data_IF_717599271155
#
_entry.id   IF_717599271155
#
_cell.length_a   1.000
_cell.length_b   1.000
_cell.length_c   1.000
_cell.angle_alpha   90.00
_cell.angle_beta   90.00
_cell.angle_gamma   90.00
#
_symmetry.space_group_name_H-M   'P 1'
#
loop_
_entity.id
_entity.type
_entity.pdbx_description
1 polymer ?
#
# COMPACT_ATOMS: atom_id res chain seq x y z
N UNK A 1 -9.36 -8.95 -3.28
CA UNK A 1 -10.28 -8.64 -1.97
C UNK A 1 -9.61 -8.09 -1.01
N UNK A 2 -8.53 -8.44 -0.27
CA UNK A 2 -7.65 -8.18 1.00
C UNK A 2 -7.45 -6.83 0.75
N UNK A 3 -6.38 -6.73 -0.81
CA UNK A 3 -6.25 -5.58 -0.64
C UNK A 3 -7.08 -4.03 -0.96
N UNK A 4 -8.56 -4.02 -1.70
CA UNK A 4 -9.55 -3.68 -1.32
C UNK A 4 -10.12 -2.90 0.14
N UNK A 5 -10.11 -4.24 1.11
CA UNK A 5 -10.00 -3.98 2.41
C UNK A 5 -9.62 -3.26 3.01
N UNK A 6 -7.94 -3.41 2.65
CA UNK A 6 -6.83 -2.69 3.24
C UNK A 6 -7.03 -1.20 3.37
N UNK A 7 -7.25 -1.01 1.49
CA UNK A 7 -7.38 0.18 1.10
C UNK A 7 -8.35 1.22 1.89
N UNK A 8 -9.73 0.50 1.84
CA UNK A 8 -10.88 0.77 2.31
C UNK A 8 -10.64 1.74 3.78
N UNK A 9 -10.15 0.97 4.84
CA UNK A 9 -9.22 1.47 6.33
C UNK A 9 -8.67 2.06 6.03
N UNK A 10 -7.58 2.30 5.14
CA UNK A 10 -6.60 3.39 4.94
C UNK A 10 -7.17 4.85 4.27
N UNK A 11 -8.09 4.61 3.78
CA UNK A 11 -9.06 5.62 3.08
C UNK A 11 -10.26 6.14 3.94
N UNK A 12 -10.95 5.81 5.06
CA UNK A 12 -11.41 6.19 6.11
C UNK A 12 -10.62 6.66 7.23
N UNK A 13 -9.94 5.99 7.85
CA UNK A 13 -9.13 6.95 8.97
C UNK A 13 -8.49 8.16 8.91
N UNK A 14 -8.24 8.76 7.34
CA UNK A 14 -7.18 10.07 7.72
C UNK A 14 -8.61 10.97 7.20
N UNK A 15 -9.93 10.14 6.59
CA UNK A 15 -10.95 11.46 6.53
C UNK A 15 -11.76 12.24 7.61
N UNK A 16 -11.69 13.03 7.26
CA UNK A 16 -12.16 14.79 8.19
C UNK A 16 -13.40 14.05 8.85
N UNK A 17 -12.96 14.29 10.37
CA UNK A 17 -14.07 13.75 11.10
C UNK A 17 -14.41 12.24 11.55
N UNK A 18 -13.51 11.41 11.09
CA UNK A 18 -14.19 10.32 11.41
C UNK A 18 -12.87 9.88 12.98
N UNK A 19 -11.60 10.36 12.65
CA UNK A 19 -11.26 10.72 14.15
C UNK A 19 -11.98 11.04 15.59
N UNK A 20 -12.78 12.13 15.30
CA UNK A 20 -13.73 12.87 16.06
C UNK A 20 -14.82 11.76 16.86
N UNK A 21 -15.10 11.00 15.68
CA UNK A 21 -16.01 10.36 15.82
C UNK A 21 -15.94 9.02 16.88
N UNK A 22 -14.79 8.47 16.58
CA UNK A 22 -14.65 7.04 16.64
C UNK A 22 -13.48 7.08 18.23
N UNK A 23 -12.75 8.50 17.77
CA UNK A 23 -11.51 8.17 19.01
C UNK A 23 -10.32 7.86 18.50
N UNK A 24 -9.01 8.62 18.87
CA UNK A 24 -7.53 7.79 18.50
C UNK A 24 -7.23 6.29 18.58
N UNK A 25 -7.76 5.90 19.53
CA UNK A 25 -7.52 4.43 19.14
C UNK A 25 -8.59 3.73 18.49
N UNK A 26 -9.19 3.66 18.46
CA UNK A 26 -10.19 3.27 17.54
C UNK A 26 -9.97 3.61 15.87
N UNK A 27 -9.48 4.72 15.47
CA UNK A 27 -8.91 5.51 14.38
C UNK A 27 -7.50 4.24 13.76
N UNK A 28 -6.33 4.31 15.26
CA UNK A 28 -5.57 3.49 14.99
C UNK A 28 -5.42 2.08 14.94
N UNK A 29 -6.97 1.56 15.47
CA UNK A 29 -7.23 0.02 15.18
C UNK A 29 -7.63 -0.18 13.41
N UNK A 30 -8.14 0.63 12.98
CA UNK A 30 -8.88 0.57 11.83
C UNK A 30 -7.41 0.24 10.75
N UNK A 31 -6.52 1.57 11.14
CA UNK A 31 -5.26 1.27 10.31
C UNK A 31 -4.57 -0.12 10.28
N UNK A 32 -4.30 -0.63 11.80
CA UNK A 32 -3.73 -1.38 11.89
C UNK A 32 -4.74 -2.91 11.57
N UNK A 33 -5.63 -3.11 10.84
CA UNK A 33 -6.48 -3.86 10.92
C UNK A 33 -6.37 -3.75 9.48
N UNK A 34 -6.42 -2.56 8.93
CA UNK A 34 -5.84 -2.41 6.99
C UNK A 34 -5.06 -2.86 6.82
N UNK A 35 -3.77 -2.94 7.40
CA UNK A 35 -2.47 -3.03 7.25
C UNK A 35 -2.35 -4.92 7.56
N UNK A 36 -2.79 -5.60 8.19
CA UNK A 36 -3.14 -6.75 7.88
C UNK A 36 -4.00 -7.27 7.03
N UNK A 37 -4.70 -7.17 6.34
CA UNK A 37 -5.21 -7.08 5.15
C UNK A 37 -4.22 -7.01 4.24
N UNK A 38 -3.19 -6.04 3.82
CA UNK A 38 -2.37 -5.65 3.18
C UNK A 38 -1.50 -6.30 3.04
N UNK A 39 -0.53 -7.09 4.07
CA UNK A 39 -0.01 -8.43 4.31
C UNK A 39 -0.49 -9.56 3.80
N UNK A 40 -1.59 -9.84 4.44
CA UNK A 40 -1.98 -11.14 4.16
C UNK A 40 -1.99 -11.05 2.26
N UNK A 41 -2.69 -10.03 1.74
CA UNK A 41 -3.25 -9.78 0.52
C UNK A 41 -1.23 -10.32 -0.47
N UNK A 42 -0.59 -9.34 0.14
CA UNK A 42 0.70 -9.39 -0.63
C UNK A 42 1.57 -10.99 -0.13
N UNK A 43 0.97 -11.47 0.83
CA UNK A 43 1.54 -12.94 1.28
C UNK A 43 0.97 -14.06 0.32
N UNK A 44 -0.17 -13.81 0.09
CA UNK A 44 -0.86 -14.50 -0.90
C UNK A 44 -0.09 -14.34 -2.28
N UNK A 45 0.23 -13.46 -2.90
CA UNK A 45 0.83 -12.82 -4.07
C UNK A 45 1.85 -13.41 -4.32
N UNK A 46 2.81 -13.19 -3.68
CA UNK A 46 4.44 -13.82 -3.84
C UNK A 46 4.28 -15.37 -3.45
N UNK A 47 3.10 -15.80 -2.41
CA UNK A 47 3.08 -17.26 -2.89
C UNK A 47 2.56 -18.03 -4.04
N UNK A 48 1.91 -17.26 -4.61
CA UNK A 48 1.24 -17.29 -5.85
C UNK A 48 2.52 -17.19 -7.06
N UNK A 49 2.87 -16.31 -7.25
CA UNK A 49 4.16 -15.99 -7.81
C UNK A 49 5.38 -17.02 -7.90
N UNK A 50 5.41 -17.37 -6.18
CA UNK A 50 7.12 -18.30 -6.12
C UNK A 50 6.03 -19.96 -6.49
N UNK A 51 5.07 -20.64 -5.67
CA UNK A 51 4.38 -22.26 -5.61
C UNK A 51 4.02 -22.33 -7.00
N UNK A 52 2.88 -21.54 -7.11
CA UNK A 52 1.83 -22.15 -8.47
C UNK A 52 2.34 -21.97 -9.93
N UNK A 53 2.97 -20.79 -9.85
CA UNK A 53 3.52 -19.91 -11.64
C UNK A 53 4.78 -20.77 -11.45
N UNK A 54 5.42 -21.01 -10.41
CA UNK A 54 7.21 -21.65 -10.64
C UNK A 54 7.94 -20.56 -11.10
N UNK A 55 7.53 -18.86 -10.61
CA UNK A 55 8.36 -18.10 -10.73
C UNK A 55 9.62 -18.16 -9.55
N UNK A 56 10.61 -18.86 -9.84
CA UNK A 56 11.75 -18.73 -9.47
C UNK A 56 12.91 -18.03 -9.05
N UNK A 57 13.08 -17.46 -7.86
CA UNK A 57 13.86 -16.52 -7.15
C UNK A 57 14.73 -16.50 -8.54
N UNK A 58 15.28 -14.90 -8.89
CA UNK A 58 15.99 -14.67 -9.79
C UNK A 58 16.39 -13.73 -11.23
N UNK A 59 15.12 -14.33 -11.83
CA UNK A 59 14.75 -13.32 -13.69
C UNK A 59 13.67 -12.64 -13.39
N UNK A 60 12.29 -13.16 -13.33
CA UNK A 60 11.10 -12.61 -13.07
C UNK A 60 11.12 -10.98 -12.70
N UNK A 61 10.90 -9.90 -13.00
CA UNK A 61 10.51 -8.86 -11.85
C UNK A 61 9.38 -8.50 -11.60
N UNK A 62 8.45 -9.35 -12.38
CA UNK A 62 6.62 -9.78 -11.05
C UNK A 62 7.06 -10.15 -9.96
N UNK A 63 7.86 -11.33 -9.66
CA UNK A 63 7.97 -11.91 -8.51
C UNK A 63 9.20 -10.74 -7.43
N UNK A 64 10.17 -9.99 -8.05
CA UNK A 64 10.61 -9.08 -7.17
C UNK A 64 9.34 -7.50 -6.66
N UNK A 65 8.58 -7.66 -7.33
CA UNK A 65 7.82 -7.08 -7.26
C UNK A 65 6.71 -7.33 -5.96
N UNK A 66 6.11 -8.84 -6.27
CA UNK A 66 5.74 -8.68 -5.37
C UNK A 66 6.48 -9.31 -3.95
N UNK A 67 7.64 -9.92 -3.69
CA UNK A 67 8.46 -9.98 -2.75
C UNK A 67 8.38 -7.75 -2.27
N UNK A 68 9.09 -7.44 -2.66
CA UNK A 68 9.14 -6.11 -2.03
C UNK A 68 8.68 -5.67 -1.69
N UNK A 69 7.32 -5.28 -2.34
CA UNK A 69 5.84 -5.20 -1.55
C UNK A 69 5.60 -6.04 -0.37
N UNK A 70 5.40 -7.18 -0.36
CA UNK A 70 5.19 -7.96 0.71
C UNK A 70 6.34 -7.33 2.24
N UNK A 71 7.69 -6.82 2.06
CA UNK A 71 8.88 -6.56 2.86
C UNK A 71 7.86 -4.92 3.42
N UNK A 72 7.42 -4.73 2.56
CA UNK A 72 6.77 -3.30 2.74
C UNK A 72 5.50 -3.62 3.59
N UNK A 73 4.45 -4.12 3.21
CA UNK A 73 3.79 -4.68 4.29
C UNK A 73 3.72 -4.71 5.73
N UNK A 74 5.15 -5.25 5.59
CA UNK A 74 5.78 -5.94 7.03
C UNK A 74 5.84 -5.17 7.94
N UNK A 75 6.59 -3.86 7.28
CA UNK A 75 7.03 -3.13 7.61
C UNK A 75 6.07 -1.93 8.55
N UNK A 76 5.34 -1.90 7.48
CA UNK A 76 3.41 -0.83 7.54
C UNK A 76 3.09 -1.78 8.63
N UNK A 77 3.18 -2.92 8.84
CA UNK A 77 2.32 -3.27 9.75
C UNK A 77 2.81 -3.17 11.13
N UNK A 78 4.63 -3.28 11.41
CA UNK A 78 5.37 -2.83 12.74
C UNK A 78 4.66 -1.41 12.87
N UNK A 79 4.65 -0.03 11.78
CA UNK A 79 4.55 1.00 11.72
C UNK A 79 3.10 1.49 12.96
N UNK A 80 2.23 0.66 11.91
CA UNK A 80 0.65 0.54 12.61
C UNK A 80 -0.03 0.03 13.84
N UNK A 81 1.26 -1.52 14.14
CA UNK A 81 1.11 -2.01 14.95
C UNK A 81 1.69 -0.98 16.27
N UNK A 82 2.53 0.24 16.41
CA UNK A 82 3.37 0.70 16.83
C UNK A 82 2.82 1.97 17.28
N UNK A 83 1.73 2.63 16.47
CA UNK A 83 0.45 3.85 16.75
C UNK A 83 -0.02 3.30 17.34
N UNK A 84 -0.61 1.83 17.97
CA UNK A 84 -1.82 1.08 19.01
C UNK A 84 -0.53 1.82 20.34
N UNK A 85 0.00 2.02 20.49
CA UNK A 85 0.65 2.35 21.98
C UNK A 85 0.65 3.74 22.22
N UNK A 86 -0.01 3.47 23.77
CA UNK A 86 0.19 5.07 24.00
C UNK A 86 1.50 5.47 24.42
N UNK A 87 1.39 7.01 24.58
CA UNK A 87 2.48 7.61 25.45
C UNK A 87 3.95 7.49 24.93
N UNK A 88 4.03 7.45 23.87
CA UNK A 88 5.33 7.68 22.79
C UNK A 88 6.50 8.80 23.13
N UNK A 89 7.24 8.90 23.51
CA UNK A 89 8.23 10.50 23.22
C UNK A 89 8.20 10.71 21.59
N UNK A 90 8.51 11.38 21.68
CA UNK A 90 8.78 12.17 19.99
C UNK A 90 9.96 11.10 19.37
N UNK A 91 10.98 11.05 20.42
CA UNK A 91 12.09 9.61 19.50
C UNK A 91 11.55 8.55 19.71
N UNK A 92 10.77 7.86 20.02
CA UNK A 92 10.20 6.67 19.99
C UNK A 92 9.38 6.81 18.92
N UNK A 93 8.39 7.47 18.49
CA UNK A 93 7.53 7.43 17.54
C UNK A 93 8.30 7.66 16.40
N UNK A 94 8.70 8.44 16.29
CA UNK A 94 9.85 8.93 15.05
C UNK A 94 10.57 7.33 14.69
N UNK A 95 11.08 6.60 15.83
CA UNK A 95 11.58 5.05 14.98
C UNK A 95 11.36 4.28 15.21
N UNK A 96 9.76 3.77 15.78
CA UNK A 96 8.99 3.17 15.91
C UNK A 96 7.74 2.81 14.54
N UNK A 97 7.41 4.37 14.59
CA UNK A 97 6.15 4.23 13.51
C UNK A 97 6.92 5.17 12.29
N UNK A 98 7.68 6.39 12.53
CA UNK A 98 7.73 6.80 11.39
C UNK A 98 9.10 5.84 10.32
N UNK A 99 9.76 6.05 11.31
CA UNK A 99 10.86 4.56 10.05
C UNK A 99 10.55 3.33 9.47
N UNK A 100 10.02 2.95 10.21
CA UNK A 100 9.21 1.77 9.92
C UNK A 100 8.28 2.01 8.60
N UNK A 101 7.29 3.10 8.65
CA UNK A 101 6.44 3.56 7.77
C UNK A 101 7.21 4.20 6.52
N UNK A 102 8.21 5.25 6.48
CA UNK A 102 9.48 5.39 5.34
C UNK A 102 9.80 4.47 4.45
N UNK A 103 10.30 3.74 5.59
CA UNK A 103 11.04 1.98 4.79
C UNK A 103 9.95 1.28 3.74
N UNK A 104 8.88 1.35 4.43
CA UNK A 104 7.59 0.24 3.76
C UNK A 104 7.16 1.46 2.57
N UNK A 105 6.59 2.41 2.78
CA UNK A 105 6.46 3.12 1.59
C UNK A 105 7.82 3.30 0.55
N UNK A 106 8.76 3.26 0.96
CA UNK A 106 10.48 2.83 -0.36
C UNK A 106 9.93 2.42 -1.05
N UNK A 107 9.59 0.43 -0.44
CA UNK A 107 9.54 -0.52 -0.62
C UNK A 107 8.15 -0.38 -1.69
N UNK A 108 7.28 0.01 -0.97
CA UNK A 108 5.72 -0.02 -2.16
C UNK A 108 6.00 1.11 -3.39
N UNK A 109 6.87 1.85 -3.28
CA UNK A 109 7.60 2.86 -4.14
C UNK A 109 8.15 1.87 -5.63
N UNK A 110 9.69 1.31 -4.74
CA UNK A 110 10.23 0.14 -5.19
C UNK A 110 9.48 -0.84 -6.06
N UNK A 111 8.17 -1.27 -5.37
CA UNK A 111 7.93 -2.79 -5.88
C UNK A 111 6.59 -1.89 -7.00
N UNK A 112 5.93 -0.41 -6.79
CA UNK A 112 4.86 -0.22 -7.71
C UNK A 112 6.09 0.26 -9.54
N UNK A 113 7.29 0.73 -9.42
CA UNK A 113 7.96 0.67 -10.17
C UNK A 113 8.22 -0.36 -10.98
N UNK A 114 8.59 -1.21 -10.60
CA UNK A 114 8.93 -2.94 -10.97
C UNK A 114 7.56 -3.56 -12.08
N UNK A 115 6.09 -2.91 -11.21
CA UNK A 115 5.29 -3.55 -11.81
C UNK A 115 4.60 -2.68 -12.75
N UNK A 116 4.69 -1.43 -13.40
CA UNK A 116 4.54 -0.69 -13.91
C UNK A 116 5.63 -0.76 -14.93
N UNK A 117 6.81 -1.16 -14.70
CA UNK A 117 8.02 -1.36 -15.79
C UNK A 117 7.16 -2.75 -16.42
N UNK A 118 6.92 -3.71 -15.89
CA UNK A 118 6.87 -5.11 -16.72
C UNK A 118 5.46 -4.53 -17.66
N UNK A 119 4.32 -3.81 -16.94
CA UNK A 119 3.25 -3.46 -18.46
C UNK A 119 3.80 -2.74 -18.87
N UNK A 120 4.78 -1.39 -18.97
CA UNK A 120 4.82 -0.18 -19.75
C UNK A 120 6.16 -1.04 -20.85
N UNK A 121 6.64 -2.02 -20.54
CA UNK A 121 8.25 -2.10 -21.31
C UNK A 121 9.50 -1.16 -20.51
N UNK A 122 10.51 -1.24 -21.25
CA UNK A 122 11.84 -0.60 -20.76
C UNK A 122 11.79 1.24 -20.88
N UNK A 123 10.54 1.36 -21.74
CA UNK A 123 10.88 2.96 -22.19
C UNK A 123 9.96 3.79 -21.52
N UNK A 124 9.13 2.56 -20.42
CA UNK A 124 8.44 3.33 -19.61
C UNK A 124 6.94 3.91 -20.47
N UNK A 125 6.44 3.66 -21.63
CA UNK A 125 6.07 4.23 -22.60
C UNK A 125 5.23 2.76 -23.12
N UNK A 126 3.65 2.83 -22.30
CA UNK A 126 3.23 1.52 -23.15
C UNK A 126 2.64 2.31 -24.14
N UNK A 127 2.44 0.96 -25.14
CA UNK A 127 2.21 1.03 -26.23
C UNK A 127 0.50 1.27 -26.28
N UNK A 128 -0.21 0.04 -25.41
CA UNK A 128 -1.90 0.30 -25.19
C UNK A 128 -2.04 0.35 -23.42
N UNK A 129 -2.83 1.28 -23.25
CA UNK A 129 -3.36 1.67 -21.80
C UNK A 129 -4.37 0.45 -21.51
N UNK A 130 -3.94 -0.84 -21.50
CA UNK A 130 -4.63 -1.93 -20.88
C UNK A 130 -5.16 -2.28 -19.33
N UNK A 131 -6.04 -3.10 -19.03
CA UNK A 131 -6.31 -3.16 -17.38
C UNK A 131 -4.92 -3.74 -16.61
N UNK A 132 -3.94 -4.33 -17.07
CA UNK A 132 -3.14 -4.43 -16.43
C UNK A 132 -1.84 -2.99 -16.06
N UNK A 133 -1.70 -2.65 -17.49
CA UNK A 133 -0.88 -1.20 -16.70
C UNK A 133 -1.62 -0.13 -16.47
N UNK A 134 -2.74 -0.25 -16.16
CA UNK A 134 -3.65 1.26 -15.21
C UNK A 134 -3.67 0.68 -14.19
N UNK A 135 -3.70 -0.54 -13.75
CA UNK A 135 -3.83 -0.96 -12.70
C UNK A 135 -2.29 -1.15 -12.20
N UNK A 136 -1.27 -0.77 -12.29
CA UNK A 136 0.09 -0.88 -12.28
C UNK A 136 0.44 0.25 -11.99
N UNK A 137 -0.14 1.30 -13.05
CA UNK A 137 0.07 2.88 -12.90
C UNK A 137 -1.00 3.70 -11.80
N UNK A 138 -2.11 3.35 -11.78
CA UNK A 138 -2.89 3.85 -10.27
C UNK A 138 -2.14 3.37 -9.03
N UNK A 139 -1.47 1.99 -9.08
CA UNK A 139 -1.05 1.44 -7.69
C UNK A 139 0.29 2.58 -7.54
N UNK A 140 0.81 2.70 -8.74
CA UNK A 140 2.50 3.33 -8.74
C UNK A 140 1.97 4.78 -8.14
N UNK A 141 0.90 5.52 -8.33
CA UNK A 141 0.43 7.05 -8.31
C UNK A 141 0.35 6.51 -6.62
N UNK A 142 -0.48 5.72 -5.89
CA UNK A 142 -1.17 5.48 -4.36
C UNK A 142 0.45 5.46 -3.59
N UNK A 143 1.46 4.48 -4.48
CA UNK A 143 2.74 4.29 -4.20
C UNK A 143 3.32 5.38 -3.83
N UNK A 144 3.51 6.67 -4.55
CA UNK A 144 3.82 8.10 -4.71
C UNK A 144 3.36 8.88 -3.41
N UNK A 145 2.07 9.04 -2.81
CA UNK A 145 0.96 9.91 -2.13
C UNK A 145 1.31 9.17 -1.09
N UNK A 146 1.56 7.33 -0.70
CA UNK A 146 2.09 7.30 0.77
C UNK A 146 2.82 7.37 0.95
N UNK A 147 4.30 7.81 0.28
CA UNK A 147 5.54 8.00 0.19
C UNK A 147 5.33 9.64 0.70
N UNK A 148 5.06 10.33 -0.16
CA UNK A 148 4.67 11.53 0.42
C UNK A 148 3.89 12.05 2.07
N UNK A 149 3.17 11.08 2.01
CA UNK A 149 2.33 11.03 3.53
C UNK A 149 3.37 10.50 4.34
N UNK A 150 4.25 9.55 4.16
CA UNK A 150 5.44 9.14 4.92
C UNK A 150 6.36 10.64 5.48
N UNK A 151 6.94 11.28 4.64
CA UNK A 151 7.72 12.25 4.79
C UNK A 151 6.55 13.34 5.60
N UNK A 152 5.60 13.20 5.16
CA UNK A 152 4.61 14.71 6.09
C UNK A 152 4.61 14.02 7.45
N UNK A 153 4.48 13.19 7.72
CA UNK A 153 4.54 12.37 9.13
C UNK A 153 5.33 12.49 10.21
N UNK A 154 6.68 13.05 9.73
CA UNK A 154 8.00 13.56 10.64
C UNK A 154 7.33 14.19 11.49
N UNK A 155 7.69 13.77 12.80
CA UNK A 155 7.63 14.50 14.03
C UNK A 155 8.80 15.35 14.45
N UNK A 156 8.78 16.39 14.15
CA UNK A 156 9.59 17.28 14.47
C UNK A 156 10.13 17.42 15.75
N UNK A 157 11.57 17.55 16.61
CA UNK A 157 11.57 16.93 17.44
C UNK A 157 11.87 18.53 18.60
N UNK A 158 11.92 19.44 18.29
CA UNK A 158 11.65 20.81 18.32
C UNK A 158 10.10 21.10 19.35
N UNK A 159 9.36 20.72 18.42
CA UNK A 159 7.54 21.38 18.51
C UNK A 159 7.13 20.22 19.11
N UNK A 160 7.42 18.93 18.76
CA UNK A 160 6.99 17.46 19.29
C UNK A 160 5.72 17.28 18.04
N UNK A 161 5.10 17.84 17.26
CA UNK A 161 3.78 18.15 16.38
C UNK A 161 4.83 17.37 15.00
N UNK A 162 3.36 16.71 14.53
CA UNK A 162 3.89 16.24 12.73
C UNK A 162 3.69 17.48 11.90
N UNK A 163 5.17 17.04 11.07
CA UNK A 163 5.68 18.37 9.90
C UNK A 163 4.52 19.05 9.24
N UNK A 164 3.23 17.69 8.48
CA UNK A 164 2.35 18.18 8.03
C UNK A 164 1.15 17.17 8.15
N UNK A 165 0.25 17.41 8.73
CA UNK A 165 -0.82 16.64 9.61
C UNK A 165 -1.65 16.35 8.24
N UNK A 166 -1.98 18.07 7.99
CA UNK A 166 -3.18 17.93 6.54
C UNK A 166 -2.85 16.97 5.28
N UNK A 167 -1.09 17.02 5.13
CA UNK A 167 -0.20 16.04 3.38
C UNK A 167 -0.68 15.04 4.18
N UNK A 168 -0.25 14.40 5.19
CA UNK A 168 -0.32 13.19 5.88
C UNK A 168 -1.90 12.49 5.42
N UNK A 169 -2.83 12.95 6.29
CA UNK A 169 -4.36 13.07 5.72
C UNK A 169 -4.84 12.79 4.21
N UNK A 170 -4.44 13.62 3.85
CA UNK A 170 -4.56 13.97 2.14
C UNK A 170 -3.92 12.95 1.58
N UNK A 171 -2.74 12.54 1.30
CA UNK A 171 -2.12 11.37 0.71
C UNK A 171 -2.51 10.15 1.25
N UNK A 172 -2.40 9.90 2.50
CA UNK A 172 -3.10 8.59 2.47
C UNK A 172 -4.63 8.60 1.84
N UNK A 173 -5.18 9.12 1.81
CA UNK A 173 -6.71 9.00 1.50
C UNK A 173 -7.04 8.88 -0.04
N UNK A 174 -6.06 9.56 -0.61
CA UNK A 174 -5.97 9.36 -2.05
C UNK A 174 -5.48 8.38 -2.15
N UNK A 175 -3.74 8.45 -1.86
CA UNK A 175 -3.01 6.99 -1.95
C UNK A 175 -4.04 5.48 -1.65
N UNK A 176 -4.69 5.61 -0.81
CA UNK A 176 -5.70 4.39 -0.54
C UNK A 176 -6.55 4.17 -1.49
N UNK A 177 -7.44 5.81 -2.10
CA UNK A 177 -8.33 5.09 -2.86
C UNK A 177 -7.66 4.76 -4.11
N UNK A 178 -6.78 5.56 -4.67
CA UNK A 178 -5.58 4.41 -5.89
C UNK A 178 -5.12 2.97 -5.48
N UNK A 179 -4.98 2.44 -4.36
CA UNK A 179 -5.06 1.12 -4.52
C UNK A 179 -6.13 0.15 -4.56
N UNK A 180 -7.02 1.13 -4.07
CA UNK A 180 -8.80 0.67 -3.86
C UNK A 180 -9.24 0.21 -5.27
N UNK A 181 -9.02 1.25 -6.31
CA UNK A 181 -9.25 0.98 -7.77
C UNK A 181 -8.59 0.34 -7.86
N UNK A 182 -6.74 -0.13 -8.02
CA UNK A 182 -6.47 -0.82 -8.39
C UNK A 182 -6.72 -2.44 -8.01
N UNK A 183 -7.20 -2.31 -6.59
CA UNK A 183 -7.77 -3.56 -6.25
C UNK A 183 -9.00 -4.42 -6.96
N UNK A 184 -10.03 -3.10 -7.05
CA UNK A 184 -11.00 -3.53 -8.47
C UNK A 184 -10.37 -4.11 -9.55
N UNK A 185 -9.63 -3.25 -10.15
CA UNK A 185 -9.09 -3.84 -11.59
C UNK A 185 -8.83 -4.66 -11.89
N UNK A 186 -8.44 -5.08 -10.83
CA UNK A 186 -7.76 -7.13 -10.42
C UNK A 186 -9.23 -8.04 -10.47
N UNK A 187 -10.06 -7.72 -10.44
CA UNK A 187 -11.02 -8.65 -10.29
C UNK A 187 -11.51 -9.00 -11.51
N UNK A 188 -12.30 -10.49 -11.75
CA UNK A 188 -12.74 -10.73 -13.04
C UNK A 188 -13.47 -10.49 -13.14
N UNK A 189 -14.02 -10.14 -14.71
CA UNK A 189 -15.19 -8.89 -15.45
C UNK A 189 -15.79 -10.21 -16.21
N UNK A 190 -17.23 -10.21 -15.58
CA UNK A 190 -18.34 -11.18 -16.23
C UNK A 190 -18.32 -11.54 -17.35
N UNK A 191 -17.33 -11.00 -18.15
CA UNK A 191 -16.99 -11.21 -19.78
C UNK A 191 -16.33 -12.49 -20.01
N UNK A 192 -15.52 -12.63 -19.04
CA UNK A 192 -14.78 -13.72 -18.62
C UNK A 192 -15.08 -14.86 -18.44
N UNK A 193 -16.03 -15.01 -17.21
CA UNK A 193 -16.97 -15.80 -17.01
C UNK A 193 -17.70 -16.51 -17.75
N UNK A 194 -17.99 -15.68 -19.09
CA UNK A 194 -18.69 -16.55 -20.39
C UNK A 194 -17.84 -16.99 -21.38
N UNK A 195 -16.84 -17.13 -21.55
CA UNK A 195 -16.11 -17.92 -22.52
C UNK A 195 -16.27 -19.48 -21.79
N UNK A 196 -17.25 -20.02 -22.87
CA UNK A 196 -16.95 -21.67 -22.82
C UNK A 196 -15.60 -21.83 -22.95
N UNK A 197 -15.29 -23.24 -22.65
CA UNK A 197 -14.43 -24.04 -22.92
C UNK A 197 -14.27 -24.39 -24.16
N UNK A 198 -13.51 -24.13 -24.84
CA UNK A 198 -13.71 -24.59 -26.39
C UNK A 198 -13.22 -25.73 -26.35
N UNK A 199 -13.89 -27.21 -26.70
CA UNK A 199 -13.92 -28.51 -26.56
C UNK A 199 -12.96 -28.43 -27.85
#
# INVERSE_FOLDING_TARGET
MGFAVGSACFFIGPFPGFVQLVGAAADGVVFFVGSVFFTLAAAMELREGTVRRGHRWGRDPSWWSAAVQFVGTLLFNLSTYSALQESLSTQQENRLIWTPDVFGSACFLVSGALAYRVTAGPRLLPARMDRACTTAAVNLLGCVLFGISAIASFVVPSTGSILDLAVVNWCTALGALCFFIGALLTLPSSSDAHSPAAT
#
